data_IF_036025551532
#
_entry.id   IF_036025551532
#
_cell.length_a   1.000
_cell.length_b   1.000
_cell.length_c   1.000
_cell.angle_alpha   90.00
_cell.angle_beta   90.00
_cell.angle_gamma   90.00
#
_symmetry.space_group_name_H-M   'P 1'
#
loop_
_entity.id
_entity.type
_entity.pdbx_description
1 polymer ?
#
# COMPACT_ATOMS: atom_id res chain seq x y z
N UNK A 1 -3.70 -6.76 1.65
CA UNK A 1 -4.06 -5.69 0.57
C UNK A 1 -2.79 -5.97 -0.30
N UNK A 2 -3.36 -5.76 -1.53
CA UNK A 2 -1.97 -5.06 -2.73
C UNK A 2 -1.68 -3.68 -2.77
N UNK A 3 -0.52 -3.56 -3.34
CA UNK A 3 -0.51 -1.54 -3.45
C UNK A 3 0.20 -2.14 -4.52
N UNK A 4 -0.01 -1.66 -5.30
CA UNK A 4 0.86 -1.43 -6.57
C UNK A 4 1.25 0.11 -6.40
N UNK A 5 2.34 0.61 -6.76
CA UNK A 5 3.39 2.03 -6.85
C UNK A 5 3.11 2.44 -8.41
N UNK A 6 2.94 3.97 -8.76
CA UNK A 6 2.95 4.23 -9.65
C UNK A 6 4.62 3.73 -10.50
N UNK A 7 4.36 4.18 -12.00
CA UNK A 7 4.95 3.81 -12.83
C UNK A 7 6.30 4.90 -12.47
N UNK A 8 7.68 4.33 -12.82
CA UNK A 8 8.79 5.10 -12.46
C UNK A 8 10.37 4.00 -12.00
N UNK A 9 11.05 4.47 -11.91
CA UNK A 9 12.53 3.94 -11.86
C UNK A 9 12.53 4.05 -10.19
N UNK A 10 12.27 5.36 -9.78
CA UNK A 10 11.90 5.30 -8.54
C UNK A 10 11.42 4.68 -7.58
N UNK A 11 10.34 4.42 -8.09
CA UNK A 11 9.25 3.54 -7.45
C UNK A 11 10.09 2.24 -7.40
N UNK A 12 10.28 1.72 -8.23
CA UNK A 12 10.76 0.12 -8.42
C UNK A 12 12.33 0.01 -7.66
N UNK A 13 12.67 0.89 -6.57
CA UNK A 13 13.96 0.57 -5.95
C UNK A 13 13.69 -0.34 -4.96
N UNK A 14 14.32 -1.60 -4.14
CA UNK A 14 14.45 -1.95 -3.22
C UNK A 14 13.75 -1.32 -1.87
N UNK A 15 15.14 0.13 -1.70
CA UNK A 15 14.42 1.24 -1.05
C UNK A 15 13.01 1.56 -1.07
N UNK A 16 12.74 2.06 -1.68
CA UNK A 16 11.34 2.62 -1.78
C UNK A 16 10.21 2.00 -1.67
N UNK A 17 10.24 0.59 -2.33
CA UNK A 17 9.54 -0.57 -1.37
C UNK A 17 9.85 -1.19 -0.22
N UNK A 18 10.71 -0.89 0.34
CA UNK A 18 10.76 -1.61 2.04
C UNK A 18 10.24 -0.28 2.73
N UNK A 19 10.61 0.97 1.77
CA UNK A 19 10.30 2.29 3.12
C UNK A 19 8.65 2.39 2.93
N UNK A 20 8.28 1.77 1.90
CA UNK A 20 6.50 1.99 1.47
C UNK A 20 6.03 0.92 3.03
N UNK A 21 6.58 -0.18 2.51
CA UNK A 21 6.27 -1.46 3.45
C UNK A 21 6.46 -1.40 4.80
N UNK A 22 7.23 -0.41 5.21
CA UNK A 22 7.81 -0.05 6.62
C UNK A 22 6.37 1.24 7.37
N UNK A 23 6.24 1.66 6.43
CA UNK A 23 5.46 2.91 6.09
C UNK A 23 4.13 2.31 6.68
N UNK A 24 3.54 1.48 6.05
CA UNK A 24 2.14 1.06 5.92
C UNK A 24 1.90 -0.02 7.05
N UNK A 25 2.76 -0.95 7.73
CA UNK A 25 2.61 -1.39 8.57
C UNK A 25 2.99 -1.18 10.22
N UNK A 26 3.61 -0.46 9.93
CA UNK A 26 3.54 1.35 11.30
C UNK A 26 2.29 1.91 11.23
N UNK A 27 1.22 2.35 10.49
CA UNK A 27 0.30 3.22 10.29
C UNK A 27 -1.07 1.94 10.11
N UNK A 28 -0.68 1.06 9.71
CA UNK A 28 -2.06 0.01 9.79
C UNK A 28 -1.72 -1.27 10.12
N UNK A 29 -1.31 -1.85 11.52
CA UNK A 29 -0.72 -3.19 11.82
C UNK A 29 -1.75 -4.05 11.62
N UNK A 30 -2.84 -3.54 11.40
CA UNK A 30 -4.30 -4.72 11.61
C UNK A 30 -4.43 -5.04 10.40
N UNK A 31 -3.82 -4.75 8.80
CA UNK A 31 -3.58 -4.97 7.68
C UNK A 31 -2.34 -5.56 6.99
N UNK A 32 -2.50 -6.64 6.53
CA UNK A 32 -1.49 -7.49 6.24
C UNK A 32 -1.08 -6.75 4.58
N UNK A 33 0.05 -6.00 4.08
CA UNK A 33 0.30 -5.60 2.68
C UNK A 33 1.13 -6.10 1.75
N UNK A 34 0.87 -6.48 0.70
CA UNK A 34 1.98 -7.35 -0.22
C UNK A 34 2.14 -5.83 -1.35
N UNK A 35 3.89 -5.42 -1.71
CA UNK A 35 4.10 -4.02 -2.53
C UNK A 35 4.37 -5.14 -4.03
N UNK A 36 3.69 -4.36 -4.77
CA UNK A 36 4.28 -5.32 -6.15
C UNK A 36 4.23 -4.34 -7.56
N UNK A 37 5.45 -4.15 -8.18
CA UNK A 37 5.45 -3.17 -9.25
C UNK A 37 4.86 -4.06 -10.23
N UNK A 38 4.94 -5.17 -9.90
CA UNK A 38 3.85 -6.55 -11.64
C UNK A 38 2.79 -6.56 -11.60
N UNK A 39 2.06 -5.42 -12.36
CA UNK A 39 0.26 -5.58 -12.51
C UNK A 39 0.39 -4.51 -13.73
N UNK A 40 -1.18 -4.97 -14.34
CA UNK A 40 -1.31 -4.80 -15.65
C UNK A 40 -2.80 -3.60 -15.23
N UNK A 41 -2.77 -3.25 -13.67
CA UNK A 41 -2.97 -1.58 -12.91
C UNK A 41 -2.35 -0.92 -12.74
N UNK A 42 -0.97 -0.87 -12.94
CA UNK A 42 0.04 0.53 -13.13
C UNK A 42 -0.11 1.49 -14.31
N UNK A 43 0.00 2.64 -13.34
CA UNK A 43 -0.34 3.58 -14.05
C UNK A 43 0.39 5.05 -13.33
N UNK A 44 0.14 6.09 -13.26
CA UNK A 44 0.75 7.50 -12.57
C UNK A 44 0.37 7.28 -11.42
N UNK A 45 -0.45 6.35 -10.54
CA UNK A 45 -1.06 6.26 -8.99
C UNK A 45 -1.27 5.35 -8.42
N UNK A 46 -0.87 5.84 -7.22
CA UNK A 46 -1.06 4.22 -6.18
C UNK A 46 -1.82 3.61 -6.65
N UNK A 47 -2.58 2.21 -7.11
CA UNK A 47 -3.79 1.34 -6.80
C UNK A 47 -3.53 0.44 -5.61
N UNK A 48 -4.64 0.08 -5.05
CA UNK A 48 -4.54 -0.22 -3.56
C UNK A 48 -5.76 -1.47 -4.04
N UNK A 49 -5.46 -2.68 -3.97
CA UNK A 49 -6.45 -3.46 -4.08
C UNK A 49 -6.68 -4.73 -3.35
N UNK A 50 -7.90 -4.32 -2.46
CA UNK A 50 -8.55 -4.65 -1.20
C UNK A 50 -8.34 -6.87 -1.53
N UNK A 51 -7.75 -7.34 -1.04
CA UNK A 51 -8.15 -8.81 -1.03
C UNK A 51 -8.70 -9.81 0.04
N UNK A 52 -9.42 -10.16 -0.55
CA UNK A 52 -10.39 -10.96 0.42
C UNK A 52 -9.95 -12.00 1.26
N UNK A 53 -9.62 -12.12 2.30
CA UNK A 53 -8.89 -13.51 2.50
C UNK A 53 -9.48 -13.99 3.71
N UNK A 54 -9.75 -15.09 3.99
CA UNK A 54 -10.35 -16.04 5.00
C UNK A 54 -9.13 -15.71 6.70
N UNK A 55 -9.74 -15.38 7.67
CA UNK A 55 -9.22 -15.15 8.82
C UNK A 55 -9.32 -16.51 9.51
N UNK A 56 -8.89 -17.29 9.59
CA UNK A 56 -8.61 -18.45 10.11
C UNK A 56 -8.90 -20.03 9.11
N UNK A 57 -8.75 -21.46 10.05
CA UNK A 57 -9.05 -22.53 9.18
C UNK A 57 -10.61 -22.50 8.71
N UNK A 58 -11.16 -23.75 9.20
CA UNK A 58 -12.63 -24.19 8.24
C UNK A 58 -13.94 -23.38 9.03
N UNK A 59 -14.38 -22.71 8.55
CA UNK A 59 -15.49 -21.87 9.52
C UNK A 59 -14.91 -20.46 9.52
N UNK A 60 -14.02 -19.77 9.32
CA UNK A 60 -13.59 -18.37 9.38
C UNK A 60 -14.99 -17.47 8.42
N UNK A 61 -14.96 -16.75 9.30
CA UNK A 61 -15.47 -15.25 8.36
C UNK A 61 -14.80 -15.04 8.02
N UNK A 62 -15.31 -14.30 6.37
CA UNK A 62 -14.40 -13.78 5.66
C UNK A 62 -14.43 -12.29 6.26
N UNK A 63 -12.77 -12.13 5.87
CA UNK A 63 -11.97 -10.84 6.02
C UNK A 63 -13.46 -9.43 5.30
N UNK A 64 -13.49 -8.95 6.67
CA UNK A 64 -14.45 -7.55 5.70
C UNK A 64 -13.85 -6.94 4.84
N UNK A 65 -14.17 -6.67 3.85
CA UNK A 65 -13.74 -5.47 3.06
C UNK A 65 -13.75 -4.46 3.85
N UNK A 66 -11.98 -3.83 3.41
CA UNK A 66 -11.69 -2.66 3.62
C UNK A 66 -12.86 -1.68 3.35
N UNK A 67 -13.67 -0.47 4.31
CA UNK A 67 -14.49 0.33 4.48
C UNK A 67 -13.43 1.24 3.49
N UNK A 68 -14.57 2.77 2.67
CA UNK A 68 -14.07 3.80 1.25
C UNK A 68 -12.99 4.34 2.65
N UNK A 69 -13.26 4.85 3.54
CA UNK A 69 -12.98 6.08 4.44
C UNK A 69 -11.06 5.11 4.75
N UNK A 70 -11.09 3.99 4.87
CA UNK A 70 -10.13 3.00 5.04
C UNK A 70 -8.98 3.22 4.05
N UNK A 71 -9.57 2.45 2.75
CA UNK A 71 -9.05 2.65 1.58
C UNK A 71 -8.16 4.57 1.33
N UNK A 72 -9.13 5.43 1.75
CA UNK A 72 -9.21 7.00 1.57
C UNK A 72 -7.81 7.28 2.14
N UNK A 73 -8.20 6.80 3.59
CA UNK A 73 -6.68 7.29 4.32
C UNK A 73 -5.32 6.42 4.21
N UNK A 74 -5.04 5.32 3.77
CA UNK A 74 -4.04 4.57 3.19
C UNK A 74 -3.74 5.26 1.52
N UNK A 75 -4.50 5.72 0.82
CA UNK A 75 -4.05 6.71 -0.39
C UNK A 75 -3.49 8.06 0.12
N UNK A 76 -4.30 8.59 0.80
CA UNK A 76 -3.64 10.14 1.26
C UNK A 76 -2.58 9.87 1.89
N UNK A 77 -1.97 8.95 2.72
CA UNK A 77 -0.89 8.66 3.19
C UNK A 77 0.39 8.56 2.29
N UNK A 78 -0.06 7.58 1.12
CA UNK A 78 1.00 7.17 0.47
C UNK A 78 0.77 8.57 -0.21
N UNK A 79 0.40 9.32 -1.07
CA UNK A 79 0.22 10.33 -1.76
C UNK A 79 1.06 11.39 -0.85
N UNK A 80 0.91 11.56 0.28
CA UNK A 80 1.54 12.53 1.03
C UNK A 80 2.92 12.28 1.43
N UNK A 81 3.35 11.17 1.02
CA UNK A 81 5.07 10.45 1.58
C UNK A 81 5.39 10.69 0.32
N UNK A 82 4.82 10.55 -1.17
CA UNK A 82 5.78 10.89 -2.45
C UNK A 82 6.03 12.00 -2.53
N UNK A 83 4.94 13.19 -1.85
CA UNK A 83 4.69 14.43 -2.21
C UNK A 83 5.62 15.44 -1.66
N UNK A 84 6.17 14.06 -0.52
CA UNK A 84 6.84 14.93 0.60
C UNK A 84 8.06 15.94 0.11
N UNK A 85 8.37 16.96 0.56
CA UNK A 85 9.41 18.02 0.07
C UNK A 85 10.69 17.01 0.81
N UNK A 86 11.74 16.52 -0.28
CA UNK A 86 12.81 15.74 0.26
C UNK A 86 13.24 17.01 1.47
N UNK A 87 13.63 16.28 2.81
CA UNK A 87 14.17 17.62 3.64
C UNK A 87 15.84 17.80 3.00
N UNK A 88 15.66 18.99 2.59
CA UNK A 88 16.37 19.94 2.13
C UNK A 88 18.10 19.37 2.91
N UNK A 89 19.13 18.61 2.42
CA UNK A 89 20.20 18.24 2.84
C UNK A 89 21.32 19.50 3.09
N UNK A 90 21.06 19.96 4.14
CA UNK A 90 21.79 21.39 4.63
C UNK A 90 23.11 20.42 4.87
#
# INVERSE_FOLDING_TARGET
MIVVPPIGAQFETPEFLAEISALLEDAFPDYDFTITTVSKFRDDSFVLIPMLGSVGGEGSVLAAYPDMTALQEIGNLLFKHIHRPSPSRH
#
